data_IF_418489942188
#
_entry.id   IF_418489942188
#
_cell.length_a   1.000
_cell.length_b   1.000
_cell.length_c   1.000
_cell.angle_alpha   90.00
_cell.angle_beta   90.00
_cell.angle_gamma   90.00
#
_symmetry.space_group_name_H-M   'P 1'
#
loop_
_entity.id
_entity.type
_entity.pdbx_description
1 polymer ?
#
# COMPACT_ATOMS: atom_id res chain seq x y z
N UNK A 1 -18.19 8.51 0.32
CA UNK A 1 -18.04 7.14 1.57
C UNK A 1 -17.16 7.33 2.86
N UNK A 2 -15.72 7.85 1.80
CA UNK A 2 -14.43 8.02 3.21
C UNK A 2 -14.95 9.02 4.31
N UNK A 3 -15.61 9.93 3.41
CA UNK A 3 -16.04 11.19 4.63
C UNK A 3 -16.84 10.79 5.54
N UNK A 4 -18.21 9.87 5.33
CA UNK A 4 -18.98 9.16 6.11
C UNK A 4 -18.05 8.69 7.70
N UNK A 5 -17.31 8.00 6.82
CA UNK A 5 -16.45 7.04 7.98
C UNK A 5 -15.61 8.00 8.71
N UNK A 6 -14.72 8.91 8.34
CA UNK A 6 -13.83 9.62 8.87
C UNK A 6 -15.48 10.59 10.40
N UNK A 7 -16.37 11.05 9.87
CA UNK A 7 -17.50 11.80 10.65
C UNK A 7 -17.90 10.62 11.79
N UNK A 8 -17.51 9.15 11.25
CA UNK A 8 -18.19 8.19 12.42
C UNK A 8 -16.99 7.23 13.00
N UNK A 9 -15.68 7.96 13.09
CA UNK A 9 -14.89 7.63 13.78
C UNK A 9 -14.04 6.44 13.49
N UNK A 10 -14.21 5.99 12.40
CA UNK A 10 -13.79 4.44 11.55
C UNK A 10 -12.48 4.53 11.13
N UNK A 11 -11.13 3.61 11.47
CA UNK A 11 -10.27 3.18 11.36
C UNK A 11 -10.59 3.25 9.59
N UNK A 12 -9.72 4.34 9.07
CA UNK A 12 -9.75 4.18 7.20
C UNK A 12 -8.30 3.66 6.73
N UNK A 13 -8.25 2.77 6.50
CA UNK A 13 -7.69 2.04 5.38
C UNK A 13 -7.54 2.30 4.00
N UNK A 14 -6.33 3.35 3.85
CA UNK A 14 -6.41 3.15 2.42
C UNK A 14 -6.12 1.95 1.12
N UNK A 15 -6.85 2.31 0.19
CA UNK A 15 -6.71 0.89 -1.09
C UNK A 15 -5.16 1.02 -1.65
N UNK A 16 -4.62 2.32 -1.79
CA UNK A 16 -2.72 2.06 -1.84
C UNK A 16 -2.20 1.13 -1.04
N UNK A 17 -2.58 1.00 0.81
CA UNK A 17 -1.81 0.14 1.07
C UNK A 17 -2.45 -0.91 0.99
N UNK A 18 -3.51 -0.86 0.94
CA UNK A 18 -3.45 -3.23 -0.17
C UNK A 18 -3.13 -2.98 -1.05
N UNK A 19 -3.07 -2.53 -1.88
CA UNK A 19 -2.01 -2.71 -3.27
C UNK A 19 -0.81 -3.04 -3.33
N UNK A 20 0.24 -2.13 -2.13
CA UNK A 20 1.16 -2.09 -1.66
C UNK A 20 1.66 -2.96 -1.18
N UNK A 21 0.42 -3.67 -0.27
CA UNK A 21 1.27 -5.03 0.69
C UNK A 21 0.57 -6.36 -0.48
N UNK A 22 -0.04 -6.24 -1.63
CA UNK A 22 -0.18 -7.08 -2.78
C UNK A 22 1.21 -7.01 -3.78
N UNK A 23 1.58 -6.10 -4.52
CA UNK A 23 2.79 -5.80 -4.63
C UNK A 23 4.20 -6.72 -4.33
N UNK A 24 4.56 -6.08 -2.98
CA UNK A 24 5.34 -6.84 -2.11
C UNK A 24 5.42 -7.85 -1.98
N UNK A 25 4.15 -9.06 -1.76
CA UNK A 25 4.19 -10.80 -1.52
C UNK A 25 4.33 -10.84 -2.88
N UNK A 26 4.12 -10.60 -4.31
CA UNK A 26 4.26 -10.72 -5.36
C UNK A 26 6.10 -10.85 -5.83
N UNK A 27 6.51 -9.28 -5.04
CA UNK A 27 8.15 -9.30 -5.72
C UNK A 27 8.77 -10.61 -4.64
N UNK A 28 8.34 -10.66 -3.74
CA UNK A 28 9.12 -11.38 -2.78
C UNK A 28 9.04 -12.97 -3.40
N UNK A 29 7.40 -13.39 -3.66
CA UNK A 29 7.16 -14.89 -4.50
C UNK A 29 8.56 -15.04 -5.57
N UNK A 30 8.29 -13.74 -6.54
CA UNK A 30 8.88 -13.45 -7.95
C UNK A 30 10.35 -13.55 -8.11
N UNK A 31 10.73 -13.08 -6.95
CA UNK A 31 12.66 -12.67 -7.04
C UNK A 31 13.25 -13.46 -5.79
N UNK A 32 12.56 -13.76 -5.13
CA UNK A 32 12.99 -14.86 -3.67
C UNK A 32 13.90 -13.75 -2.66
N UNK A 33 13.22 -12.91 -2.86
CA UNK A 33 14.27 -11.41 -2.01
C UNK A 33 13.13 -10.76 -1.07
N UNK A 34 13.73 -10.01 0.07
CA UNK A 34 12.70 -9.19 0.62
C UNK A 34 12.78 -7.78 -0.32
N UNK A 35 11.20 -7.39 -0.29
CA UNK A 35 10.84 -6.36 -1.17
C UNK A 35 11.08 -4.84 -0.23
N UNK A 36 11.40 -3.79 -1.21
CA UNK A 36 12.02 -2.79 -0.47
C UNK A 36 10.83 -1.74 -0.68
N UNK A 37 10.03 -1.87 0.43
CA UNK A 37 8.76 -1.41 1.07
C UNK A 37 8.67 0.14 0.95
N UNK A 38 9.78 1.10 1.61
CA UNK A 38 9.81 2.35 1.31
C UNK A 38 10.27 2.81 -0.24
N UNK A 39 10.95 2.00 -1.22
CA UNK A 39 10.73 2.39 -2.59
C UNK A 39 9.53 1.87 -3.61
N UNK A 40 9.21 1.17 -3.01
CA UNK A 40 7.74 0.51 -4.18
C UNK A 40 6.56 1.90 -3.28
N UNK A 41 6.51 2.28 -2.11
CA UNK A 41 5.60 2.82 -1.78
C UNK A 41 5.96 4.47 -2.37
N UNK A 42 7.03 4.34 -2.19
CA UNK A 42 7.49 6.35 -3.14
C UNK A 42 6.87 5.87 -4.57
N UNK A 43 6.95 5.02 -5.53
CA UNK A 43 6.85 4.52 -6.61
C UNK A 43 5.08 5.27 -6.95
N UNK A 44 4.45 4.51 -6.08
CA UNK A 44 2.89 4.14 -6.27
C UNK A 44 2.43 5.47 -6.11
N UNK A 45 3.78 6.52 -4.98
CA UNK A 45 2.74 7.45 -4.89
C UNK A 45 3.30 9.20 -5.70
N UNK A 46 4.14 8.37 -7.02
CA UNK A 46 4.30 9.29 -7.85
C UNK A 46 6.10 10.20 -7.34
N UNK A 47 6.80 9.49 -6.37
CA UNK A 47 7.43 10.31 -5.96
C UNK A 47 8.93 9.62 -6.52
N UNK A 48 9.05 9.89 -7.92
CA UNK A 48 10.50 9.64 -8.76
C UNK A 48 11.69 10.83 -8.87
#
# INVERSE_FOLDING_TARGET
MINKAKEKNCKIIFGYEMLLGQAIRSFEIWLDRKAPYDVMKRSILGGF
#
